data_IF_302173339496
#
_entry.id   IF_302173339496
#
_cell.length_a   1.000
_cell.length_b   1.000
_cell.length_c   1.000
_cell.angle_alpha   90.00
_cell.angle_beta   90.00
_cell.angle_gamma   90.00
#
_symmetry.space_group_name_H-M   'P 1'
#
loop_
_entity.id
_entity.type
_entity.pdbx_description
1 polymer ?
#
# COMPACT_ATOMS: atom_id res chain seq x y z
N UNK A 1 0.06 -9.46 5.10
CA UNK A 1 -0.38 -11.38 5.50
C UNK A 1 0.09 -11.39 3.65
N UNK A 2 -0.70 -11.07 2.86
CA UNK A 2 -0.83 -11.60 1.70
C UNK A 2 1.08 -12.13 1.44
N UNK A 3 1.84 -10.59 1.71
CA UNK A 3 2.66 -10.68 1.21
C UNK A 3 3.78 -11.48 1.97
N UNK A 4 3.53 -11.76 3.13
CA UNK A 4 4.37 -13.35 4.33
C UNK A 4 4.08 -14.25 3.86
N UNK A 5 2.95 -14.71 3.29
CA UNK A 5 2.51 -16.25 3.29
C UNK A 5 3.22 -16.41 1.64
N UNK A 6 3.22 -15.48 0.71
CA UNK A 6 3.72 -15.17 -0.59
C UNK A 6 5.19 -15.76 -0.45
N UNK A 7 6.01 -14.76 0.63
CA UNK A 7 7.35 -14.96 0.68
C UNK A 7 7.77 -16.24 1.51
N UNK A 8 7.05 -17.05 2.28
CA UNK A 8 6.91 -18.00 2.40
C UNK A 8 7.04 -19.44 1.28
N UNK A 9 6.38 -19.26 0.46
CA UNK A 9 6.23 -19.98 -0.44
C UNK A 9 4.93 -20.78 -0.26
N UNK A 10 3.69 -20.48 0.60
CA UNK A 10 2.41 -20.99 1.03
C UNK A 10 1.78 -20.78 -0.35
N UNK A 11 1.12 -21.61 -0.31
CA UNK A 11 -0.04 -21.90 -1.82
C UNK A 11 -0.62 -21.28 -1.31
N UNK A 12 -1.65 -22.21 -0.53
CA UNK A 12 -2.79 -22.26 0.13
C UNK A 12 -3.44 -21.21 0.57
N UNK A 13 -2.51 -20.94 1.75
CA UNK A 13 -2.89 -19.41 1.87
C UNK A 13 -2.50 -18.43 1.32
N UNK A 14 -1.59 -17.84 0.53
CA UNK A 14 -1.22 -17.05 -0.46
C UNK A 14 -3.03 -17.29 -1.28
N UNK A 15 -3.35 -18.04 -1.51
CA UNK A 15 -4.80 -17.88 -2.08
C UNK A 15 -5.65 -17.86 -1.41
N UNK A 16 -5.45 -17.76 -0.24
CA UNK A 16 -7.10 -17.65 0.67
C UNK A 16 -6.49 -16.42 0.86
N UNK A 17 -5.47 -15.58 1.79
CA UNK A 17 -5.49 -14.32 1.35
C UNK A 17 -5.25 -13.23 0.37
N UNK A 18 -5.00 -13.81 -1.03
CA UNK A 18 -5.29 -13.40 -2.22
C UNK A 18 -6.66 -12.72 -2.46
N UNK A 19 -7.52 -14.48 -2.47
CA UNK A 19 -9.12 -13.94 -2.75
C UNK A 19 -9.36 -12.98 -1.13
N UNK A 20 -9.06 -12.84 -0.24
CA UNK A 20 -10.06 -12.30 0.54
C UNK A 20 -9.26 -10.71 0.47
N UNK A 21 -8.05 -10.67 0.09
CA UNK A 21 -7.97 -8.71 -0.64
C UNK A 21 -8.46 -8.95 -1.52
N UNK A 22 -8.97 -9.31 -2.84
CA UNK A 22 -9.63 -8.74 -3.99
C UNK A 22 -10.97 -8.30 -3.44
N UNK A 23 -11.72 -9.35 -2.47
CA UNK A 23 -13.20 -9.00 -2.04
C UNK A 23 -13.10 -7.68 -1.21
N UNK A 24 -12.39 -7.41 -0.41
CA UNK A 24 -12.09 -6.26 0.33
C UNK A 24 -11.76 -5.21 -0.53
N UNK A 25 -10.86 -5.01 -1.13
CA UNK A 25 -10.53 -3.84 -1.73
C UNK A 25 -10.26 -3.91 -4.06
N UNK A 26 -10.86 -4.02 -4.20
CA UNK A 26 -10.31 -3.93 -5.56
C UNK A 26 -8.82 -3.04 -5.59
N UNK A 27 -7.99 -2.34 -5.08
CA UNK A 27 -6.72 -1.86 -5.13
C UNK A 27 -5.92 -2.87 -4.32
N UNK A 28 -6.05 -4.27 -3.95
CA UNK A 28 -5.50 -5.48 -3.99
C UNK A 28 -4.44 -5.55 -4.98
N UNK A 29 -5.31 -5.48 -6.34
CA UNK A 29 -4.50 -6.05 -7.45
C UNK A 29 -2.91 -5.28 -7.71
N UNK A 30 -2.83 -4.42 -7.26
CA UNK A 30 -1.30 -3.81 -6.50
C UNK A 30 -0.61 -4.51 -6.05
N UNK A 31 -1.32 -5.35 -4.58
CA UNK A 31 -0.47 -5.90 -3.75
C UNK A 31 -0.07 -7.38 -4.68
N UNK A 32 -0.76 -8.01 -5.40
CA UNK A 32 -1.04 -9.15 -5.94
C UNK A 32 -0.04 -8.85 -7.37
N UNK A 33 -0.05 -7.86 -8.20
CA UNK A 33 1.33 -7.75 -9.27
C UNK A 33 2.71 -7.78 -8.55
N UNK A 34 3.14 -7.07 -7.60
CA UNK A 34 3.89 -7.38 -6.28
C UNK A 34 4.51 -8.88 -6.28
N UNK A 35 3.25 -9.49 -5.69
CA UNK A 35 3.62 -10.50 -5.32
C UNK A 35 4.06 -11.47 -6.65
N UNK A 36 3.57 -11.57 -7.67
CA UNK A 36 3.68 -12.05 -8.98
C UNK A 36 4.94 -11.69 -9.31
N UNK A 37 5.47 -10.52 -9.39
CA UNK A 37 6.69 -10.14 -9.96
C UNK A 37 8.00 -10.70 -8.97
N UNK A 38 7.42 -10.85 -7.69
CA UNK A 38 8.73 -11.33 -6.94
C UNK A 38 8.84 -12.85 -6.81
N UNK A 39 8.07 -13.86 -6.98
CA UNK A 39 7.53 -15.34 -6.81
C UNK A 39 6.57 -15.70 -8.13
N UNK A 40 7.35 -15.66 -9.23
CA UNK A 40 6.54 -16.15 -10.66
C UNK A 40 5.83 -17.34 -10.47
N UNK A 41 6.46 -18.27 -9.62
CA UNK A 41 5.37 -19.83 -9.40
C UNK A 41 4.10 -19.37 -8.71
N UNK A 42 4.03 -18.10 -7.82
CA UNK A 42 2.81 -18.30 -7.51
C UNK A 42 1.53 -17.63 -8.30
N UNK A 43 2.17 -17.42 -9.95
CA UNK A 43 1.02 -16.74 -10.61
C UNK A 43 -0.18 -17.10 -10.86
N UNK A 44 0.13 -18.47 -10.99
CA UNK A 44 -1.14 -19.62 -11.38
C UNK A 44 -1.63 -19.62 -10.03
N UNK A 45 -1.35 -19.29 -8.85
CA UNK A 45 -2.79 -19.14 -7.66
C UNK A 45 -3.33 -18.09 -7.55
N UNK A 46 -2.14 -16.91 -7.86
CA UNK A 46 -2.90 -15.20 -8.19
C UNK A 46 -3.89 -15.26 -8.97
N UNK A 47 -4.02 -16.01 -9.89
CA UNK A 47 -4.83 -15.72 -11.07
C UNK A 47 -6.06 -16.69 -11.12
N UNK A 48 -5.51 -17.76 -10.06
CA UNK A 48 -6.75 -18.74 -9.51
C UNK A 48 -8.01 -17.96 -8.50
N UNK A 49 -7.12 -17.00 -7.98
CA UNK A 49 -7.90 -16.56 -6.42
C UNK A 49 -8.54 -15.34 -7.31
N UNK A 50 -8.10 -14.84 -8.28
CA UNK A 50 -9.11 -13.75 -9.19
C UNK A 50 -9.92 -14.54 -9.42
N UNK A 51 -10.05 -15.65 -10.60
CA UNK A 51 -10.84 -16.17 -11.11
C UNK A 51 -12.01 -17.21 -10.05
N UNK A 52 -11.71 -16.81 -9.15
CA UNK A 52 -12.50 -17.76 -8.17
C UNK A 52 -13.47 -16.60 -7.60
N UNK A 53 -12.88 -15.93 -7.72
CA UNK A 53 -13.51 -14.07 -6.75
C UNK A 53 -14.32 -13.58 -7.49
N UNK A 54 -14.33 -13.78 -8.76
CA UNK A 54 -14.83 -12.99 -9.88
C UNK A 54 -16.56 -14.33 -10.54
N UNK A 55 -16.18 -15.77 -10.43
CA UNK A 55 -16.75 -16.64 -10.22
C UNK A 55 -17.68 -16.98 -9.47
N UNK A 56 -17.31 -16.95 -8.01
CA UNK A 56 -18.36 -17.05 -7.11
C UNK A 56 -19.32 -16.94 -6.85
N UNK A 57 -19.81 -15.53 -7.16
CA UNK A 57 -21.20 -14.48 -7.14
C UNK A 57 -22.03 -15.66 -7.72
N UNK A 58 -21.58 -16.49 -9.39
CA UNK A 58 -22.18 -17.03 -10.17
C UNK A 58 -23.09 -18.33 -9.40
N UNK A 59 -22.68 -18.73 -8.43
CA UNK A 59 -23.13 -19.50 -7.42
C UNK A 59 -24.54 -19.43 -6.74
N UNK A 60 -24.78 -17.77 -6.72
CA UNK A 60 -25.73 -17.34 -5.62
C UNK A 60 -26.84 -16.26 -6.53
N UNK A 61 -26.39 -15.72 -8.09
CA UNK A 61 -27.21 -14.96 -8.58
C UNK A 61 -27.34 -15.64 -9.70
N UNK A 62 -28.38 -14.99 -10.74
CA UNK A 62 -28.83 -15.07 -12.20
C UNK A 62 -27.62 -14.72 -12.97
N UNK A 63 -26.80 -15.05 -14.08
CA UNK A 63 -25.62 -14.85 -14.71
C UNK A 63 -25.78 -13.35 -15.45
N UNK A 64 -27.17 -12.82 -15.96
CA UNK A 64 -27.55 -11.87 -16.63
C UNK A 64 -26.86 -10.73 -15.57
N UNK A 65 -27.42 -10.83 -14.55
CA UNK A 65 -27.27 -9.72 -13.45
C UNK A 65 -25.89 -9.67 -12.76
N UNK A 66 -25.50 -10.26 -12.81
CA UNK A 66 -23.91 -10.56 -12.72
C UNK A 66 -23.25 -9.98 -14.23
N UNK A 67 -23.29 -10.27 -15.18
CA UNK A 67 -22.47 -9.58 -16.02
C UNK A 67 -22.41 -8.30 -16.04
N UNK A 68 -23.89 -7.79 -16.25
CA UNK A 68 -24.12 -6.30 -16.06
C UNK A 68 -23.40 -5.61 -14.70
N UNK A 69 -23.12 -6.42 -13.50
CA UNK A 69 -22.21 -5.78 -12.39
C UNK A 69 -20.89 -6.14 -13.12
N UNK A 70 -20.28 -7.12 -13.59
CA UNK A 70 -19.13 -7.15 -13.86
C UNK A 70 -18.50 -6.39 -14.86
N UNK A 71 -19.43 -5.74 -16.29
CA UNK A 71 -19.03 -5.00 -16.95
C UNK A 71 -18.73 -3.71 -16.40
N UNK A 72 -20.28 -3.25 -15.18
CA UNK A 72 -20.17 -1.48 -14.70
C UNK A 72 -18.41 -1.67 -13.65
N UNK A 73 -18.63 -2.71 -12.84
CA UNK A 73 -16.84 -2.71 -12.71
C UNK A 73 -15.86 -2.63 -13.06
N UNK A 74 -15.58 -3.46 -14.44
CA UNK A 74 -14.96 -2.76 -15.43
C UNK A 74 -14.78 -0.99 -15.91
N UNK A 75 -15.65 -0.77 -16.06
CA UNK A 75 -16.03 0.31 -16.93
C UNK A 75 -15.63 1.42 -15.11
N UNK A 76 -16.15 0.90 -13.73
CA UNK A 76 -15.73 1.85 -12.81
C UNK A 76 -14.12 1.47 -12.94
N UNK A 77 -13.71 0.73 -13.27
CA UNK A 77 -11.29 0.70 -13.44
C UNK A 77 -11.12 1.48 -14.11
N UNK A 78 -11.82 1.54 -15.45
CA UNK A 78 -11.23 2.52 -16.43
C UNK A 78 -12.02 3.51 -16.61
N UNK A 79 -12.88 4.26 -15.87
CA UNK A 79 -13.33 5.97 -15.69
C UNK A 79 -12.77 6.32 -14.27
N UNK A 80 -12.13 5.45 -13.04
CA UNK A 80 -11.93 5.73 -12.44
C UNK A 80 -9.82 6.62 -12.02
N UNK A 81 -10.09 6.75 -13.49
CA UNK A 81 -8.96 7.62 -13.87
C UNK A 81 -9.81 9.42 -14.20
N UNK A 82 -10.68 9.72 -14.74
CA UNK A 82 -11.29 10.77 -15.21
C UNK A 82 -12.70 11.30 -14.39
N UNK A 83 -13.49 10.47 -14.00
CA UNK A 83 -14.39 11.09 -13.19
C UNK A 83 -14.15 11.56 -11.50
N UNK A 84 -14.04 13.06 -11.20
CA UNK A 84 -13.65 13.54 -10.16
C UNK A 84 -15.03 14.14 -9.28
N UNK A 85 -15.96 12.71 -8.95
CA UNK A 85 -17.56 12.60 -8.42
C UNK A 85 -16.29 13.64 -7.35
N UNK A 86 -17.26 14.66 -6.75
CA UNK A 86 -17.72 15.87 -5.81
C UNK A 86 -16.94 15.25 -4.59
N UNK A 87 -17.26 14.03 -4.20
CA UNK A 87 -16.87 13.89 -2.69
C UNK A 87 -15.53 13.20 -1.97
N UNK A 88 -14.92 12.56 -3.30
CA UNK A 88 -13.49 11.77 -2.61
C UNK A 88 -12.02 13.09 -2.99
N UNK A 89 -11.77 13.21 -1.87
CA UNK A 89 -10.44 14.45 -1.66
C UNK A 89 -9.35 13.17 -1.69
N UNK A 90 -8.40 13.41 -2.88
CA UNK A 90 -6.72 13.06 -2.72
C UNK A 90 -6.11 12.98 -1.47
N UNK A 91 -5.83 11.96 -0.69
CA UNK A 91 -4.91 12.68 0.52
C UNK A 91 -3.41 11.64 0.16
N UNK A 92 -3.30 11.12 -1.50
CA UNK A 92 -1.93 10.69 -1.88
C UNK A 92 -0.76 11.62 -1.66
N UNK A 93 0.20 11.58 -2.46
CA UNK A 93 1.57 12.35 -2.28
C UNK A 93 1.35 13.72 -2.94
N UNK A 94 -0.03 13.72 -3.72
CA UNK A 94 -0.49 15.01 -4.41
C UNK A 94 -0.79 15.97 -3.25
N UNK A 95 -1.50 15.49 -2.72
CA UNK A 95 -2.11 16.42 -1.14
C UNK A 95 -1.84 17.38 -0.91
N UNK A 96 -0.13 17.52 -0.30
CA UNK A 96 0.73 18.89 0.45
C UNK A 96 0.79 19.63 -0.89
N UNK A 97 1.22 19.65 -2.39
CA UNK A 97 0.98 20.09 -3.04
C UNK A 97 -0.26 20.94 -3.83
N UNK A 98 -1.24 20.23 -3.80
CA UNK A 98 -2.62 20.92 -3.99
C UNK A 98 -2.74 21.68 -2.68
N UNK A 99 -2.65 21.96 -1.51
CA UNK A 99 -3.57 22.10 -0.22
C UNK A 99 -2.13 23.42 -0.60
N UNK A 100 -1.03 24.18 -0.80
CA UNK A 100 0.02 25.10 -1.01
C UNK A 100 -0.58 25.89 -2.36
N UNK A 101 -1.16 25.54 -3.18
CA UNK A 101 -2.17 25.76 -4.52
C UNK A 101 -1.12 25.67 -5.66
N UNK A 102 -0.55 24.34 -5.35
CA UNK A 102 0.27 24.09 -6.45
C UNK A 102 0.32 22.89 -6.98
N UNK A 103 -1.00 22.52 -7.64
CA UNK A 103 -1.90 20.98 -7.69
C UNK A 103 -0.90 20.69 -8.76
N UNK A 104 -0.41 19.24 -8.96
CA UNK A 104 0.66 18.68 -9.86
C UNK A 104 -0.35 17.64 -10.84
N UNK A 105 -0.57 18.51 -12.64
CA UNK A 105 -0.93 17.49 -13.31
C UNK A 105 -1.34 16.19 -13.13
N UNK A 106 -2.50 15.44 -13.59
CA UNK A 106 -2.48 14.26 -13.71
C UNK A 106 -1.75 13.19 -14.24
N UNK A 107 -0.89 13.60 -15.45
CA UNK A 107 -0.30 13.48 -16.54
C UNK A 107 1.39 13.17 -15.46
N UNK A 108 1.65 13.96 -14.66
CA UNK A 108 2.69 14.26 -13.95
C UNK A 108 2.45 13.33 -12.59
N UNK A 109 1.68 13.66 -12.38
CA UNK A 109 1.61 12.47 -10.82
C UNK A 109 1.71 11.08 -11.64
N UNK A 110 0.81 10.63 -12.70
CA UNK A 110 0.65 9.14 -12.76
C UNK A 110 2.51 8.88 -13.41
N UNK A 111 3.24 9.43 -13.87
CA UNK A 111 4.81 9.51 -14.16
C UNK A 111 5.01 9.24 -13.04
N UNK A 112 5.14 9.97 -11.42
CA UNK A 112 5.57 10.18 -10.67
C UNK A 112 5.41 8.29 -9.64
N UNK A 113 3.92 8.50 -9.87
CA UNK A 113 3.72 6.64 -9.33
C UNK A 113 4.03 5.62 -10.53
N UNK A 114 4.21 5.83 -11.41
CA UNK A 114 5.45 4.98 -12.46
C UNK A 114 6.30 4.54 -11.70
N UNK A 115 7.38 5.88 -11.82
CA UNK A 115 8.89 5.49 -11.13
C UNK A 115 8.52 5.49 -9.67
N UNK A 116 8.07 5.72 -9.01
CA UNK A 116 7.80 4.97 -7.73
C UNK A 116 7.29 3.40 -7.17
N UNK A 117 6.53 2.73 -8.67
CA UNK A 117 6.31 1.76 -8.88
C UNK A 117 7.10 0.84 -9.14
N UNK A 118 8.29 1.62 -9.67
CA UNK A 118 9.67 1.04 -10.48
C UNK A 118 10.84 1.14 -9.20
N UNK A 119 10.76 1.99 -8.30
CA UNK A 119 11.70 1.99 -7.66
C UNK A 119 11.24 0.96 -6.34
N UNK A 120 10.19 0.83 -5.62
CA UNK A 120 9.30 -0.15 -4.81
C UNK A 120 9.84 -1.42 -5.49
N UNK A 121 9.02 -2.27 -6.51
CA UNK A 121 9.79 -3.07 -7.46
C UNK A 121 11.36 -3.46 -7.34
N UNK A 122 11.94 -2.47 -7.49
CA UNK A 122 13.32 -2.64 -7.37
C UNK A 122 14.13 -2.49 -6.23
N UNK A 123 13.73 -1.70 -4.85
CA UNK A 123 13.95 -1.87 -3.62
C UNK A 123 13.51 -3.43 -3.34
N UNK A 124 12.31 -4.15 -3.62
CA UNK A 124 11.84 -5.20 -3.06
C UNK A 124 12.27 -6.53 -3.56
N UNK A 125 13.05 -6.11 -5.04
CA UNK A 125 13.89 -7.30 -5.41
C UNK A 125 15.04 -7.06 -4.63
N UNK A 126 15.67 -6.02 -4.49
CA UNK A 126 17.33 -5.97 -3.88
C UNK A 126 17.30 -6.37 -2.16
N UNK A 127 15.97 -6.45 -1.57
CA UNK A 127 16.17 -6.93 -0.16
C UNK A 127 15.77 -8.13 0.11
N UNK A 128 15.26 -8.72 -1.16
CA UNK A 128 14.66 -10.65 -1.10
C UNK A 128 16.04 -10.65 -1.27
N UNK A 129 16.69 -10.14 -1.92
CA UNK A 129 17.95 -11.18 -2.22
C UNK A 129 19.59 -10.91 -1.16
N UNK A 130 19.08 -9.74 -0.48
CA UNK A 130 20.35 -9.15 -0.18
C UNK A 130 20.15 -9.32 1.87
N UNK A 131 19.06 -9.58 2.40
CA UNK A 131 18.52 -9.07 4.06
C UNK A 131 18.17 -10.60 3.87
N UNK A 132 18.58 -10.71 5.61
CA UNK A 132 17.97 -11.91 5.95
C UNK A 132 16.40 -12.36 5.55
N UNK A 133 16.09 -13.43 5.99
CA UNK A 133 14.72 -13.67 5.81
C UNK A 133 13.45 -12.70 6.31
N UNK A 134 13.89 -12.95 7.40
CA UNK A 134 13.08 -12.00 8.43
C UNK A 134 13.18 -10.73 8.51
N UNK A 135 14.13 -9.92 8.14
CA UNK A 135 14.33 -8.71 7.95
C UNK A 135 14.22 -8.54 6.73
N UNK A 136 14.19 -8.99 5.48
CA UNK A 136 13.56 -9.16 4.03
C UNK A 136 12.35 -8.80 4.16
N UNK A 137 11.62 -9.42 4.67
CA UNK A 137 10.02 -9.74 4.38
C UNK A 137 9.63 -8.27 5.10
N UNK A 138 9.96 -8.16 6.47
CA UNK A 138 9.95 -6.73 7.05
C UNK A 138 10.38 -5.38 6.14
N UNK A 139 11.26 -5.18 5.35
CA UNK A 139 11.60 -4.61 4.41
C UNK A 139 10.34 -4.24 3.57
N UNK A 140 9.95 -5.24 2.79
CA UNK A 140 9.22 -5.62 1.42
C UNK A 140 7.81 -5.34 1.84
N UNK A 141 7.59 -5.85 3.40
CA UNK A 141 5.86 -5.62 3.72
C UNK A 141 6.17 -3.52 3.93
N UNK A 142 7.23 -3.11 4.56
CA UNK A 142 7.27 -1.95 4.93
C UNK A 142 7.10 -1.21 3.47
N UNK A 143 7.57 -1.46 2.55
CA UNK A 143 8.17 -0.62 1.10
C UNK A 143 6.48 -0.77 0.46
N UNK A 144 6.03 -1.97 0.66
CA UNK A 144 4.83 -2.46 -0.36
C UNK A 144 3.63 -1.28 0.29
N UNK A 145 3.27 -1.36 1.75
CA UNK A 145 2.16 -0.25 2.12
C UNK A 145 2.78 1.04 1.98
N UNK A 146 3.93 1.22 2.11
CA UNK A 146 4.53 2.59 1.90
C UNK A 146 3.62 3.31 0.60
N UNK A 147 4.30 2.28 -0.46
CA UNK A 147 3.68 2.61 -1.79
C UNK A 147 2.44 2.57 -2.58
N UNK A 148 1.48 1.86 -1.29
CA UNK A 148 -0.01 1.71 -1.17
C UNK A 148 -0.47 2.94 0.13
N UNK A 149 0.25 3.35 0.63
CA UNK A 149 -0.34 4.63 1.32
C UNK A 149 0.07 5.99 0.64
N UNK A 150 0.79 6.15 0.16
CA UNK A 150 1.62 7.47 -0.55
C UNK A 150 1.38 7.53 -2.28
N UNK A 151 1.32 6.65 -3.32
CA UNK A 151 1.55 6.87 -4.33
C UNK A 151 -0.09 5.96 -4.74
N UNK A 152 -0.91 5.57 -4.45
CA UNK A 152 -2.21 5.21 -4.67
C UNK A 152 -3.24 6.17 -5.39
N UNK A 153 -3.66 6.14 -6.36
CA UNK A 153 -4.41 7.80 -6.42
C UNK A 153 -5.68 8.02 -5.66
N UNK A 154 -6.23 6.37 -4.87
CA UNK A 154 -7.54 5.89 -4.31
C UNK A 154 -7.48 6.13 -3.34
N UNK A 155 -6.01 6.72 -2.43
CA UNK A 155 -5.83 6.82 -1.03
C UNK A 155 -6.85 7.07 -0.22
N UNK A 156 -7.32 6.93 0.93
CA UNK A 156 -8.39 7.43 1.75
C UNK A 156 -7.19 7.73 2.95
N UNK A 157 -7.88 8.83 3.80
CA UNK A 157 -6.80 9.14 5.37
C UNK A 157 -6.70 7.94 6.36
N UNK A 158 -7.68 7.37 6.22
CA UNK A 158 -7.65 5.80 6.70
C UNK A 158 -6.57 4.22 6.57
N UNK A 159 -6.19 4.98 4.79
CA UNK A 159 -5.04 3.68 4.44
C UNK A 159 -3.81 4.08 5.24
N UNK A 160 -3.73 4.89 5.75
CA UNK A 160 -2.60 5.47 6.12
C UNK A 160 -2.12 4.62 7.59
N UNK A 161 -3.30 4.10 8.00
CA UNK A 161 -3.49 3.19 9.35
C UNK A 161 -2.41 2.02 8.86
N UNK A 162 -2.83 1.23 7.91
CA UNK A 162 -1.74 0.75 7.45
C UNK A 162 -0.03 0.31 7.53
N UNK A 163 0.26 1.61 7.87
CA UNK A 163 1.55 1.60 7.92
C UNK A 163 1.85 1.50 9.23
N UNK A 164 1.12 1.82 10.36
CA UNK A 164 1.48 1.32 11.75
C UNK A 164 2.21 0.15 12.11
N UNK A 165 1.85 -1.17 11.48
CA UNK A 165 2.62 -2.45 11.76
C UNK A 165 3.84 -2.25 11.09
N UNK A 166 3.79 -2.83 10.10
CA UNK A 166 5.52 -2.51 9.35
C UNK A 166 6.47 -1.49 9.97
N UNK A 167 5.63 -0.08 10.14
CA UNK A 167 7.08 0.73 10.80
C UNK A 167 7.08 0.32 12.09
N UNK A 168 6.14 0.10 12.73
CA UNK A 168 6.30 -0.23 13.99
C UNK A 168 7.62 -1.22 14.33
N UNK A 169 7.27 -2.52 13.90
CA UNK A 169 8.17 -3.52 13.73
C UNK A 169 8.99 -2.95 13.42
N UNK A 170 9.22 -2.35 12.20
CA UNK A 170 10.82 -1.87 11.88
C UNK A 170 11.73 -1.28 12.34
N UNK A 171 10.84 -0.20 13.32
CA UNK A 171 11.38 0.53 14.65
C UNK A 171 11.61 -0.53 15.70
N UNK A 172 10.89 -0.91 16.19
CA UNK A 172 11.76 -1.82 17.35
C UNK A 172 12.42 -2.80 16.89
N UNK A 173 12.55 -3.03 15.87
CA UNK A 173 14.45 -4.00 15.06
C UNK A 173 15.09 -2.74 15.44
N UNK A 174 15.09 -1.65 14.16
CA UNK A 174 15.65 -0.56 14.92
C UNK A 174 16.44 -0.38 16.17
N UNK A 175 15.34 0.08 16.80
CA UNK A 175 15.59 0.12 18.32
C UNK A 175 16.92 -1.00 18.82
N UNK A 176 16.34 -2.17 18.74
CA UNK A 176 17.35 -3.43 19.58
C UNK A 176 18.69 -3.15 18.90
N UNK A 177 19.18 -3.17 17.49
CA UNK A 177 20.12 -2.94 16.63
C UNK A 177 20.61 -1.77 16.62
N UNK A 178 20.50 -0.87 17.24
CA UNK A 178 21.17 0.09 17.44
C UNK A 178 21.68 0.63 19.11
N UNK A 179 20.75 -0.15 19.99
CA UNK A 179 20.46 -0.14 21.34
C UNK A 179 19.84 1.25 21.87
N UNK A 180 18.84 1.64 20.84
CA UNK A 180 17.86 3.03 21.66
C UNK A 180 18.44 4.04 21.23
N UNK A 181 19.07 4.11 19.63
CA UNK A 181 19.36 5.19 18.91
C UNK A 181 18.38 6.90 18.84
N UNK A 182 18.64 7.14 18.50
CA UNK A 182 17.85 9.02 18.38
C UNK A 182 17.09 8.66 17.37
N UNK A 183 17.65 8.11 16.54
CA UNK A 183 16.61 7.63 14.58
C UNK A 183 15.05 6.91 15.15
N UNK A 184 15.45 5.73 16.23
CA UNK A 184 14.24 4.83 16.54
C UNK A 184 13.28 5.85 17.45
N UNK A 185 13.86 6.58 18.27
CA UNK A 185 13.30 7.87 19.14
C UNK A 185 11.94 8.55 18.33
N UNK A 186 12.92 9.59 17.32
CA UNK A 186 12.31 10.77 16.82
C UNK A 186 11.12 9.72 15.85
N UNK A 187 12.03 8.40 14.85
CA UNK A 187 10.38 8.02 14.44
C UNK A 187 9.43 7.27 15.42
N UNK A 188 9.17 6.39 16.66
CA UNK A 188 8.67 6.53 17.15
C UNK A 188 7.95 7.52 17.44
N UNK A 189 8.04 8.72 18.05
CA UNK A 189 6.96 9.60 18.62
C UNK A 189 6.34 10.73 17.26
N UNK A 190 7.14 10.53 16.03
CA UNK A 190 6.18 10.80 14.85
C UNK A 190 5.63 9.83 14.57
N UNK A 191 5.44 8.23 14.81
CA UNK A 191 4.73 7.30 14.27
C UNK A 191 3.58 7.33 15.23
N UNK A 192 4.31 7.81 16.39
CA UNK A 192 2.85 7.76 17.50
C UNK A 192 1.95 9.21 17.14
N UNK A 193 2.44 10.22 17.28
CA UNK A 193 1.89 11.62 16.96
C UNK A 193 1.19 11.86 15.53
N UNK A 194 1.72 10.96 14.58
CA UNK A 194 0.88 10.53 13.84
C UNK A 194 -0.47 9.86 13.54
N UNK A 195 -0.22 9.07 14.01
CA UNK A 195 -1.78 8.16 14.57
C UNK A 195 -2.55 9.19 15.45
N UNK A 196 -2.37 10.14 16.55
CA UNK A 196 -3.28 11.72 17.18
C UNK A 196 -3.97 12.63 16.44
N UNK A 197 -3.11 11.93 15.25
CA UNK A 197 -3.34 13.72 14.14
C UNK A 197 -5.43 13.60 13.99
N UNK A 198 -5.98 12.73 14.30
CA UNK A 198 -7.77 12.27 13.99
C UNK A 198 -8.30 12.48 15.70
N UNK A 199 -7.63 12.98 16.57
CA UNK A 199 -8.50 12.31 17.61
C UNK A 199 -9.22 13.39 17.90
N UNK A 200 -8.96 14.87 17.38
CA UNK A 200 -9.30 16.40 17.45
C UNK A 200 -9.67 16.70 16.35
N UNK A 201 -10.85 17.59 15.99
CA UNK A 201 -11.93 17.96 14.96
C UNK A 201 -10.86 19.08 14.65
N UNK A 202 -10.81 19.81 15.47
CA UNK A 202 -9.65 21.00 14.59
C UNK A 202 -7.86 21.02 14.10
N UNK A 203 -7.50 19.84 14.84
CA UNK A 203 -6.28 19.45 14.42
C UNK A 203 -6.65 18.34 13.14
N UNK A 204 -7.80 17.64 13.53
CA UNK A 204 -8.04 16.91 11.74
C UNK A 204 -7.93 17.86 10.43
N UNK A 205 -9.15 19.11 10.64
CA UNK A 205 -8.95 19.88 9.18
C UNK A 205 -8.08 20.77 9.32
N UNK A 206 -6.74 20.73 10.49
CA UNK A 206 -5.64 21.22 9.79
C UNK A 206 -4.99 20.44 8.84
N UNK A 207 -4.97 19.47 9.40
CA UNK A 207 -3.50 18.60 8.91
C UNK A 207 -4.30 17.83 7.66
N UNK A 208 -5.47 17.91 7.62
CA UNK A 208 -6.28 16.95 6.33
C UNK A 208 -6.24 18.16 5.13
N UNK A 209 -5.66 17.91 4.02
CA UNK A 209 -5.58 16.17 3.89
C UNK A 209 -3.91 15.74 3.61
N UNK A 210 -2.67 17.16 3.89
CA UNK A 210 -1.74 16.87 3.76
C UNK A 210 -0.61 16.42 4.77
N UNK A 211 -0.95 16.24 6.25
CA UNK A 211 0.43 16.09 7.11
C UNK A 211 0.37 14.65 6.70
N UNK A 212 -0.12 13.35 6.32
CA UNK A 212 -0.30 12.54 6.55
C UNK A 212 0.47 11.33 5.99
N UNK A 213 0.54 11.98 4.18
CA UNK A 213 1.33 11.33 3.20
C UNK A 213 2.56 12.30 3.30
N UNK A 214 2.99 13.13 4.13
CA UNK A 214 4.50 13.82 4.48
C UNK A 214 4.95 13.09 5.52
N UNK A 215 4.27 13.01 6.61
CA UNK A 215 5.06 11.77 7.79
C UNK A 215 5.16 10.73 7.35
N UNK A 216 4.24 9.91 6.42
CA UNK A 216 4.60 8.50 6.28
C UNK A 216 5.51 8.84 5.43
N UNK A 217 5.90 9.22 4.31
CA UNK A 217 7.11 9.50 3.68
C UNK A 217 8.32 9.63 4.83
N UNK A 218 8.20 10.18 5.50
CA UNK A 218 9.70 10.86 6.32
C UNK A 218 9.91 9.14 7.13
N UNK A 219 8.57 8.82 7.99
CA UNK A 219 8.94 7.44 8.50
C UNK A 219 9.20 6.18 7.87
N UNK A 220 8.61 6.24 6.51
CA UNK A 220 8.82 5.27 6.08
C UNK A 220 10.28 4.98 4.62
N UNK A 221 10.33 6.18 4.15
CA UNK A 221 11.58 6.58 3.32
C UNK A 221 12.76 6.28 4.38
N UNK A 222 12.91 6.92 6.15
CA UNK A 222 13.91 6.56 6.92
C UNK A 222 13.82 5.04 6.80
N UNK A 223 13.19 4.47 7.27
CA UNK A 223 13.19 3.31 7.77
C UNK A 223 13.65 1.95 6.29
N UNK A 224 13.05 2.35 5.06
CA UNK A 224 13.35 1.50 3.74
C UNK A 224 14.80 1.93 3.43
N UNK A 225 15.14 3.42 3.61
CA UNK A 225 16.76 3.60 3.41
C UNK A 225 18.27 2.92 4.35
N UNK A 226 17.46 2.76 5.70
CA UNK A 226 18.23 2.47 7.04
C UNK A 226 18.32 0.71 6.26
N UNK A 227 17.23 -0.12 6.04
CA UNK A 227 17.41 -1.61 5.29
C UNK A 227 18.11 -1.13 3.74
N UNK A 228 18.03 -0.70 3.58
CA UNK A 228 18.88 -0.29 2.76
C UNK A 228 20.09 -0.47 2.77
N UNK A 229 20.63 0.31 3.97
CA UNK A 229 21.98 0.90 4.22
C UNK A 229 23.07 -0.71 4.79
N UNK A 230 22.58 -1.53 5.11
CA UNK A 230 22.81 -2.86 5.19
C UNK A 230 22.91 -4.50 4.68
#
# INVERSE_FOLDING_TARGET
>A
LLTLSALEGRRAETFFWASLAIIAKPTAIIMLLLVGALRLRLIPVLVLALLFVLALPYAFAPAGYLNDQHRVFIQMLTSMAVDNTSHFVPTDFTAPFTTIGLPIPEFGATIVRMVMALFTLSAVIWFDRRLEQGKAALAIFLTATFYMCVFNPRVEPNTFAMIAVPAGLAIALLWREERGGVLASVLSTTLFVTGLSGVERHVHDFLFPWFRPVAVTFIAGSLIWWFWAK
#
